data_IF_576733030503
#
_entry.id   IF_576733030503
#
_cell.length_a   1.000
_cell.length_b   1.000
_cell.length_c   1.000
_cell.angle_alpha   90.00
_cell.angle_beta   90.00
_cell.angle_gamma   90.00
#
_symmetry.space_group_name_H-M   'P 1'
#
loop_
_entity.id
_entity.type
_entity.pdbx_description
1 polymer ?
#
# COMPACT_ATOMS: atom_id res chain seq x y z
N UNK A 1 -7.74 -10.97 -21.35
CA UNK A 1 -6.83 -9.68 -21.23
C UNK A 1 -5.55 -9.50 -21.90
N UNK A 2 -5.60 -7.96 -22.18
CA UNK A 2 -4.18 -7.45 -22.76
C UNK A 2 -3.03 -7.84 -21.92
N UNK A 3 -1.99 -8.20 -22.32
CA UNK A 3 -0.67 -8.22 -21.55
C UNK A 3 -0.35 -6.70 -21.95
N UNK A 4 -0.68 -6.51 -20.69
CA UNK A 4 0.39 -4.88 -20.28
C UNK A 4 1.54 -5.34 -19.93
N UNK A 5 2.69 -4.52 -19.72
CA UNK A 5 4.26 -4.36 -19.09
C UNK A 5 4.23 -3.03 -18.97
N UNK A 6 4.99 -2.59 -17.48
CA UNK A 6 5.52 -1.47 -17.28
C UNK A 6 7.27 -1.71 -16.94
N UNK A 7 7.93 -0.87 -17.94
CA UNK A 7 9.32 -0.87 -17.14
C UNK A 7 9.80 0.67 -16.73
N UNK A 8 10.23 0.76 -15.73
CA UNK A 8 10.68 2.04 -15.90
C UNK A 8 12.45 2.28 -15.17
N UNK A 9 12.99 2.76 -15.48
CA UNK A 9 14.48 2.75 -15.15
C UNK A 9 15.21 4.35 -14.72
N UNK A 10 15.95 3.94 -13.74
CA UNK A 10 16.60 5.58 -12.66
C UNK A 10 17.67 5.49 -12.66
N UNK A 11 18.66 6.82 -13.29
CA UNK A 11 19.91 7.27 -13.19
C UNK A 11 19.98 8.82 -11.87
N UNK A 12 20.48 8.01 -11.17
CA UNK A 12 20.37 9.05 -9.52
C UNK A 12 21.95 9.38 -9.14
N UNK A 13 22.54 8.66 -9.55
CA UNK A 13 24.38 9.10 -9.45
C UNK A 13 25.08 10.00 -10.04
N UNK A 14 24.70 9.16 -11.54
CA UNK A 14 25.41 9.72 -12.71
C UNK A 14 24.23 9.67 -14.02
N UNK A 15 24.17 10.87 -14.57
CA UNK A 15 23.44 10.99 -15.96
C UNK A 15 24.17 10.19 -16.69
N UNK A 16 23.20 9.04 -17.57
CA UNK A 16 23.60 8.69 -19.05
C UNK A 16 24.25 9.76 -20.23
N UNK A 17 25.88 9.24 -20.49
CA UNK A 17 26.05 9.49 -21.50
C UNK A 17 24.84 9.72 -23.20
N UNK A 18 25.18 10.25 -23.71
CA UNK A 18 24.44 10.44 -24.98
C UNK A 18 24.81 9.19 -25.90
N UNK A 19 25.85 8.66 -25.79
CA UNK A 19 26.42 7.06 -26.19
C UNK A 19 25.52 6.02 -25.56
N UNK A 20 25.75 5.90 -24.16
CA UNK A 20 24.66 4.99 -24.06
C UNK A 20 23.57 5.16 -24.01
N UNK A 21 22.53 6.39 -24.11
CA UNK A 21 20.96 6.54 -25.00
C UNK A 21 20.95 5.94 -25.65
N UNK A 22 22.23 6.19 -26.77
CA UNK A 22 22.17 5.49 -28.34
C UNK A 22 21.89 4.07 -28.23
N UNK A 23 22.78 3.35 -27.25
CA UNK A 23 22.93 2.14 -27.09
C UNK A 23 21.56 1.79 -26.48
N UNK A 24 20.95 2.41 -25.34
CA UNK A 24 19.32 2.00 -24.96
C UNK A 24 18.42 2.40 -25.96
N UNK A 25 18.35 3.07 -26.57
CA UNK A 25 17.71 3.56 -27.86
C UNK A 25 17.70 2.97 -29.15
N UNK A 26 18.69 1.45 -29.45
CA UNK A 26 19.05 0.64 -30.54
C UNK A 26 18.15 -0.66 -29.74
N UNK A 27 17.92 -0.98 -28.63
CA UNK A 27 17.03 -1.69 -27.75
C UNK A 27 15.71 -1.41 -27.48
N UNK A 28 15.59 -0.53 -27.51
CA UNK A 28 13.59 -0.04 -27.67
C UNK A 28 13.72 1.28 -28.47
N UNK A 29 13.24 1.56 -29.63
CA UNK A 29 12.88 2.24 -30.41
C UNK A 29 11.30 3.22 -29.64
N UNK A 30 10.54 2.58 -29.10
CA UNK A 30 9.60 3.20 -28.52
C UNK A 30 9.68 3.54 -26.71
N UNK A 31 10.68 3.46 -26.25
CA UNK A 31 11.04 3.67 -24.67
C UNK A 31 11.28 5.34 -24.69
N UNK A 32 10.36 6.06 -23.93
CA UNK A 32 11.15 7.48 -23.43
C UNK A 32 12.53 7.29 -23.01
N UNK A 33 13.43 7.81 -23.43
CA UNK A 33 14.88 8.12 -22.63
C UNK A 33 15.30 9.05 -22.93
N UNK A 34 15.65 9.69 -21.54
CA UNK A 34 16.29 10.94 -21.06
C UNK A 34 17.49 10.62 -20.33
N UNK A 35 18.67 11.72 -20.26
CA UNK A 35 19.73 11.42 -19.38
C UNK A 35 19.37 10.93 -18.40
N UNK A 36 18.32 10.83 -17.31
CA UNK A 36 18.44 9.92 -15.91
C UNK A 36 17.41 9.27 -15.94
N UNK A 37 16.49 8.90 -17.19
CA UNK A 37 15.65 7.49 -17.09
C UNK A 37 15.48 7.08 -18.29
N UNK A 38 14.76 5.98 -18.14
CA UNK A 38 14.21 5.25 -19.23
C UNK A 38 12.83 4.63 -19.34
N UNK A 39 11.95 4.50 -19.91
CA UNK A 39 10.57 4.15 -19.29
C UNK A 39 9.62 3.80 -20.66
N UNK A 40 9.29 2.34 -19.90
CA UNK A 40 8.80 1.79 -21.82
C UNK A 40 7.51 0.82 -21.03
N UNK A 41 6.37 0.65 -22.25
CA UNK A 41 5.30 0.28 -21.99
C UNK A 41 4.90 -0.61 -23.29
N UNK A 42 4.77 -1.73 -22.98
CA UNK A 42 4.22 -3.58 -23.92
C UNK A 42 3.01 -3.44 -23.76
N UNK A 43 2.41 -3.50 -25.03
CA UNK A 43 1.10 -4.40 -25.01
C UNK A 43 1.38 -5.26 -26.20
N UNK A 44 2.41 -6.04 -25.68
CA UNK A 44 2.33 -7.34 -26.59
C UNK A 44 4.21 -7.40 -26.71
N UNK A 45 4.79 -8.66 -26.42
CA UNK A 45 5.68 -9.06 -26.50
C UNK A 45 6.79 -8.45 -24.83
N UNK A 46 7.60 -8.66 -25.20
CA UNK A 46 8.30 -7.98 -23.64
C UNK A 46 10.02 -7.31 -23.86
N UNK A 47 10.61 -6.60 -23.09
CA UNK A 47 12.03 -5.95 -23.19
C UNK A 47 13.03 -6.39 -23.76
N UNK A 48 13.65 -6.18 -24.92
CA UNK A 48 14.81 -6.65 -25.91
C UNK A 48 16.55 -6.28 -24.89
N UNK A 49 16.00 -6.82 -23.57
CA UNK A 49 17.54 -6.88 -22.89
C UNK A 49 17.29 -6.85 -21.47
N UNK A 50 17.82 -7.22 -20.76
CA UNK A 50 18.07 -8.29 -19.19
C UNK A 50 18.32 -6.89 -18.50
N UNK A 51 17.12 -6.79 -16.98
CA UNK A 51 16.61 -5.26 -16.05
C UNK A 51 18.10 -5.53 -15.73
N UNK A 52 18.46 -6.80 -15.28
CA UNK A 52 19.33 -6.96 -14.22
C UNK A 52 20.83 -6.11 -14.60
N UNK A 53 21.70 -6.16 -16.09
CA UNK A 53 22.34 -5.76 -17.00
C UNK A 53 22.08 -4.33 -16.53
N UNK A 54 21.16 -3.88 -17.32
CA UNK A 54 21.04 -2.65 -17.18
C UNK A 54 21.02 -1.64 -16.08
N UNK A 55 20.40 -2.17 -15.11
CA UNK A 55 21.21 -1.70 -13.69
C UNK A 55 23.03 -1.60 -13.18
N UNK A 56 23.10 -3.02 -13.48
CA UNK A 56 24.40 -3.03 -13.03
C UNK A 56 25.44 -2.29 -14.34
N UNK A 57 24.94 -2.02 -15.51
CA UNK A 57 25.51 -1.07 -16.07
C UNK A 57 25.18 0.03 -15.93
N UNK A 58 24.21 0.89 -16.13
CA UNK A 58 23.87 2.31 -16.71
C UNK A 58 22.79 3.33 -15.53
N UNK A 59 22.02 2.07 -14.49
CA UNK A 59 21.00 2.25 -13.76
C UNK A 59 21.21 1.85 -12.33
N UNK A 60 20.36 2.99 -11.17
CA UNK A 60 20.70 3.05 -9.63
C UNK A 60 19.06 2.55 -9.45
N UNK A 61 18.34 2.27 -10.05
CA UNK A 61 16.54 1.75 -9.76
C UNK A 61 16.24 1.12 -10.95
N UNK A 62 15.63 0.16 -10.41
CA UNK A 62 14.55 -0.48 -11.95
C UNK A 62 12.95 -0.57 -10.96
N UNK A 63 12.27 -0.61 -12.05
CA UNK A 63 10.94 -0.66 -11.34
C UNK A 63 10.41 -1.50 -12.53
N UNK A 64 9.39 -2.74 -12.50
CA UNK A 64 8.70 -3.21 -13.15
C UNK A 64 7.41 -3.66 -12.84
N UNK A 65 6.26 -3.98 -13.17
CA UNK A 65 5.06 -4.30 -13.27
C UNK A 65 4.33 -5.05 -14.48
N UNK A 66 3.61 -5.50 -14.21
CA UNK A 66 2.73 -6.30 -15.33
C UNK A 66 0.87 -6.34 -14.54
N UNK A 67 0.29 -6.52 -15.89
CA UNK A 67 -0.97 -6.49 -15.45
C UNK A 67 -1.80 -7.97 -14.90
N UNK A 68 -0.83 -9.34 -14.88
CA UNK A 68 -1.19 -10.05 -14.22
C UNK A 68 -0.51 -10.26 -12.64
N UNK A 69 0.05 -9.19 -12.32
CA UNK A 69 -0.08 -8.72 -10.88
C UNK A 69 2.04 -8.97 -10.23
N UNK A 70 2.89 -9.61 -11.54
CA UNK A 70 3.78 -9.97 -11.46
C UNK A 70 4.69 -8.00 -11.17
N UNK A 71 5.11 -7.97 -9.87
CA UNK A 71 6.05 -6.46 -10.13
C UNK A 71 7.08 -6.60 -9.24
N UNK A 72 8.57 -5.71 -9.48
CA UNK A 72 9.99 -6.39 -9.28
C UNK A 72 10.29 -4.96 -8.53
N UNK A 73 11.23 -4.32 -8.04
CA UNK A 73 12.00 -3.49 -7.95
C UNK A 73 13.68 -3.99 -7.15
N UNK A 74 14.33 -3.14 -8.05
CA UNK A 74 15.68 -3.05 -8.04
C UNK A 74 16.51 -1.67 -7.45
N UNK A 75 17.37 -2.20 -6.75
CA UNK A 75 18.25 -0.76 -5.96
C UNK A 75 19.55 -1.28 -6.20
N UNK A 76 20.67 -0.66 -6.81
CA UNK A 76 21.85 -0.34 -7.01
C UNK A 76 22.67 0.44 -5.71
N UNK A 77 23.00 -0.19 -5.22
CA UNK A 77 24.01 -0.02 -4.00
C UNK A 77 25.69 0.24 -3.53
N UNK A 78 26.26 0.67 -3.34
CA UNK A 78 27.48 0.56 -2.97
C UNK A 78 27.99 -0.32 -2.40
N UNK A 79 29.41 -1.02 -2.26
CA UNK A 79 29.62 -2.03 -1.39
C UNK A 79 29.72 -1.77 0.41
N UNK A 80 29.73 -0.36 0.21
CA UNK A 80 30.27 0.16 1.65
C UNK A 80 29.05 0.76 2.32
N UNK A 81 27.75 0.88 1.43
CA UNK A 81 26.19 0.90 2.20
C UNK A 81 25.72 -0.45 2.27
N UNK A 82 26.06 -1.82 2.21
CA UNK A 82 25.51 -3.22 2.12
C UNK A 82 26.56 -3.94 2.75
N UNK A 83 27.41 -4.11 4.18
CA UNK A 83 28.01 -5.48 4.24
C UNK A 83 27.61 -6.70 4.23
N UNK A 84 28.02 -7.54 3.89
CA UNK A 84 27.83 -8.93 3.42
C UNK A 84 26.78 -9.31 4.81
N UNK A 85 28.01 -9.32 6.06
CA UNK A 85 27.72 -9.93 7.33
C UNK A 85 25.64 -9.18 8.09
N UNK A 86 25.55 -7.85 7.44
CA UNK A 86 24.55 -7.31 7.66
C UNK A 86 23.42 -7.67 6.89
N UNK A 87 23.62 -8.49 5.30
CA UNK A 87 22.22 -8.76 4.56
C UNK A 87 22.33 -10.35 4.94
N UNK A 88 23.72 -11.51 5.40
CA UNK A 88 23.20 -12.58 5.14
C UNK A 88 22.23 -13.44 6.05
N UNK A 89 21.45 -12.54 7.23
CA UNK A 89 20.35 -12.57 8.18
C UNK A 89 19.14 -12.84 7.63
N UNK A 90 19.23 -11.65 6.69
CA UNK A 90 17.88 -11.56 5.36
C UNK A 90 17.67 -12.38 4.38
N UNK A 91 19.14 -12.84 3.32
CA UNK A 91 19.10 -13.33 2.29
C UNK A 91 19.52 -14.74 2.66
N UNK A 92 19.60 -15.47 3.98
CA UNK A 92 20.02 -17.27 4.04
C UNK A 92 19.08 -17.36 3.58
N UNK A 93 19.21 -18.86 3.11
CA UNK A 93 18.55 -19.74 2.38
C UNK A 93 17.85 -20.24 3.31
N UNK A 94 16.70 -21.18 3.56
CA UNK A 94 15.98 -21.78 4.40
C UNK A 94 16.66 -23.14 5.04
N UNK A 95 16.41 -23.16 6.24
CA UNK A 95 17.20 -23.98 6.92
C UNK A 95 16.85 -25.61 6.94
N UNK A 96 15.15 -25.20 6.75
CA UNK A 96 14.07 -26.50 6.23
C UNK A 96 14.21 -27.10 4.86
N UNK A 97 14.94 -26.68 3.99
CA UNK A 97 15.16 -26.55 2.43
C UNK A 97 13.86 -25.71 2.08
N UNK A 98 12.49 -25.20 2.74
CA UNK A 98 12.21 -24.55 2.08
C UNK A 98 12.22 -23.62 0.96
N UNK A 99 11.45 -23.58 -0.51
CA UNK A 99 11.72 -22.96 -1.80
C UNK A 99 10.45 -22.98 -2.45
N UNK A 100 10.40 -21.86 -2.49
CA UNK A 100 9.37 -21.41 -3.43
C UNK A 100 9.01 -21.69 -4.73
N UNK A 101 8.54 -22.01 -5.53
CA UNK A 101 7.89 -22.63 -6.54
C UNK A 101 8.39 -22.04 -7.84
N UNK A 102 8.35 -20.65 -7.17
CA UNK A 102 8.16 -19.19 -8.22
C UNK A 102 9.60 -18.63 -7.92
N UNK A 103 9.63 -17.12 -8.34
CA UNK A 103 10.63 -16.35 -8.65
C UNK A 103 11.02 -16.28 -6.84
N UNK A 104 12.40 -15.83 -7.09
CA UNK A 104 12.80 -15.43 -5.17
C UNK A 104 12.12 -13.93 -5.46
N UNK A 105 11.59 -13.47 -4.09
CA UNK A 105 10.62 -12.47 -3.91
C UNK A 105 11.72 -11.43 -3.01
N UNK A 106 12.95 -11.75 -2.99
CA UNK A 106 14.00 -10.41 -2.17
C UNK A 106 15.48 -11.54 -1.86
N UNK A 107 16.06 -10.61 -2.49
CA UNK A 107 17.80 -11.49 -2.76
C UNK A 107 18.84 -10.08 -3.03
N UNK A 108 20.23 -10.56 -3.11
CA UNK A 108 21.26 -9.70 -3.27
C UNK A 108 22.02 -10.38 -4.71
N UNK A 109 22.20 -9.40 -5.30
CA UNK A 109 23.16 -9.82 -6.31
C UNK A 109 24.61 -8.74 -6.35
N UNK A 110 25.93 -9.21 -5.69
CA UNK A 110 26.93 -8.93 -5.48
C UNK A 110 27.57 -8.76 -7.12
N UNK A 111 27.89 -7.48 -6.92
CA UNK A 111 28.83 -6.92 -8.39
C UNK A 111 30.26 -7.14 -7.73
N UNK A 112 31.12 -6.53 -8.82
CA UNK A 112 32.73 -6.21 -8.14
C UNK A 112 32.70 -4.47 -7.56
N UNK A 113 32.04 -3.69 -7.48
CA UNK A 113 31.52 -2.53 -7.68
C UNK A 113 30.55 -2.18 -6.60
N UNK A 114 29.13 -2.48 -6.71
CA UNK A 114 28.38 -2.78 -6.08
C UNK A 114 27.21 -4.05 -5.60
N UNK A 115 26.35 -3.88 -4.79
CA UNK A 115 25.36 -4.49 -4.97
C UNK A 115 24.01 -4.29 -5.37
N UNK A 116 23.32 -4.71 -6.03
CA UNK A 116 22.12 -4.90 -6.40
C UNK A 116 20.85 -5.84 -5.53
N UNK A 117 20.09 -4.84 -4.82
CA UNK A 117 19.16 -5.78 -3.87
C UNK A 117 17.93 -5.49 -4.58
N UNK A 118 16.87 -6.81 -4.32
CA UNK A 118 15.68 -6.86 -5.56
C UNK A 118 14.65 -7.52 -4.63
N UNK A 119 13.22 -6.80 -4.96
CA UNK A 119 12.65 -7.34 -4.16
C UNK A 119 11.64 -7.58 -5.28
N UNK A 120 10.67 -9.01 -5.25
CA UNK A 120 9.64 -9.26 -6.54
C UNK A 120 8.89 -9.72 -5.60
N UNK A 121 7.44 -9.85 -6.15
CA UNK A 121 6.10 -10.27 -6.14
C UNK A 121 5.57 -11.11 -7.49
N UNK A 122 5.06 -11.99 -7.18
CA UNK A 122 4.18 -12.72 -8.27
C UNK A 122 3.18 -13.24 -7.82
N UNK A 123 1.98 -13.00 -8.99
CA UNK A 123 0.80 -13.24 -8.86
C UNK A 123 0.47 -14.15 -9.67
N UNK A 124 0.60 -15.74 -9.33
CA UNK A 124 0.35 -16.92 -9.78
C UNK A 124 -0.93 -17.60 -9.91
N UNK A 125 -1.65 -16.41 -8.59
CA UNK A 125 -3.40 -17.03 -8.92
C UNK A 125 -4.41 -16.34 -10.05
N UNK A 126 -3.64 -15.13 -10.25
CA UNK A 126 -4.23 -14.20 -11.41
C UNK A 126 -5.70 -13.79 -10.50
N UNK A 127 -5.79 -13.84 -9.38
CA UNK A 127 -6.25 -13.16 -8.44
C UNK A 127 -6.62 -11.49 -8.28
N UNK A 128 -5.33 -11.10 -8.22
CA UNK A 128 -5.05 -9.78 -8.11
C UNK A 128 -5.14 -9.21 -9.65
N UNK A 129 -5.86 -8.67 -9.80
CA UNK A 129 -6.17 -7.29 -11.02
C UNK A 129 -5.75 -5.92 -10.74
N UNK A 130 -4.42 -5.83 -10.60
CA UNK A 130 -3.14 -4.61 -10.68
C UNK A 130 -2.69 -4.48 -12.20
N UNK A 131 -2.33 -3.27 -11.98
CA UNK A 131 -0.97 -2.70 -13.00
C UNK A 131 -1.82 -2.15 -13.98
N UNK A 132 -2.98 -2.64 -14.13
CA UNK A 132 -3.63 -2.56 -15.82
C UNK A 132 -4.65 -1.01 -15.84
N UNK A 133 -4.13 -0.41 -15.20
CA UNK A 133 -4.66 1.11 -15.48
C UNK A 133 -3.28 2.21 -15.30
N UNK A 134 -3.40 3.24 -15.55
CA UNK A 134 -2.93 4.39 -15.30
C UNK A 134 -2.35 5.11 -13.56
N UNK A 135 -3.48 5.04 -13.16
CA UNK A 135 -3.58 4.89 -11.47
C UNK A 135 -2.99 4.00 -10.97
N UNK A 136 -2.89 2.38 -11.08
CA UNK A 136 -2.33 1.22 -10.33
C UNK A 136 -1.08 0.59 -10.95
N UNK A 137 -0.43 1.30 -12.74
CA UNK A 137 0.36 0.79 -13.22
C UNK A 137 2.02 1.79 -13.28
N UNK A 138 1.34 3.18 -14.07
CA UNK A 138 2.79 3.91 -13.67
C UNK A 138 3.25 4.28 -12.25
N UNK A 139 4.36 4.95 -12.36
CA UNK A 139 4.47 5.73 -11.21
C UNK A 139 4.94 5.06 -10.01
N UNK A 140 5.30 3.59 -9.43
CA UNK A 140 5.92 3.17 -8.37
C UNK A 140 7.50 3.76 -8.24
N UNK A 141 7.71 3.82 -9.46
CA UNK A 141 9.18 4.24 -8.86
C UNK A 141 9.52 5.46 -8.45
N UNK A 142 8.40 6.90 -8.33
CA UNK A 142 9.11 8.06 -7.73
C UNK A 142 8.33 7.84 -6.45
N UNK A 143 7.63 6.68 -5.80
CA UNK A 143 7.07 6.35 -4.30
C UNK A 143 8.30 4.92 -3.55
N UNK A 144 9.16 4.44 -4.76
CA UNK A 144 10.41 3.50 -4.51
C UNK A 144 11.43 3.91 -4.07
N UNK A 145 11.76 4.92 -5.07
CA UNK A 145 13.16 5.19 -4.91
C UNK A 145 13.68 5.76 -3.70
N UNK A 146 12.91 6.61 -2.81
CA UNK A 146 13.36 7.00 -1.59
C UNK A 146 14.08 5.91 -0.53
N UNK A 147 13.72 4.46 -0.99
CA UNK A 147 14.22 3.30 -0.12
C UNK A 147 15.81 3.20 -0.43
N UNK A 148 16.07 3.31 -1.93
CA UNK A 148 17.50 3.41 -1.84
C UNK A 148 18.42 4.81 -1.01
N UNK A 149 17.88 6.07 -0.46
CA UNK A 149 18.72 6.95 0.43
C UNK A 149 18.38 6.41 1.69
N UNK A 150 17.52 5.49 1.99
CA UNK A 150 17.48 5.20 3.68
C UNK A 150 18.19 4.17 3.68
N UNK A 151 18.19 2.99 2.82
CA UNK A 151 19.37 2.00 2.45
C UNK A 151 20.50 2.62 2.88
N UNK A 152 21.04 3.49 2.36
CA UNK A 152 22.59 4.23 2.04
C UNK A 152 22.33 5.20 3.70
N UNK A 153 21.64 5.01 4.00
CA UNK A 153 21.35 6.02 6.01
C UNK A 153 21.45 4.69 7.05
N UNK A 154 21.93 3.19 6.50
CA UNK A 154 21.47 2.67 7.36
C UNK A 154 20.48 1.92 7.58
N UNK A 155 18.98 2.31 7.02
CA UNK A 155 17.69 1.99 7.07
C UNK A 155 17.69 0.68 6.97
N UNK A 156 17.43 -0.72 7.72
CA UNK A 156 17.40 -1.76 7.33
C UNK A 156 15.86 -2.41 7.50
N UNK A 157 14.75 -1.65 7.77
CA UNK A 157 13.58 -1.84 7.30
C UNK A 157 13.03 -2.31 5.83
N UNK A 158 13.52 -1.91 4.98
CA UNK A 158 13.13 -2.50 3.30
C UNK A 158 14.04 -3.66 3.45
N UNK A 159 14.88 -4.18 4.07
CA UNK A 159 15.77 -5.74 3.87
C UNK A 159 14.83 -6.23 5.00
N UNK A 160 14.27 -5.53 6.26
CA UNK A 160 13.48 -6.86 6.83
C UNK A 160 11.80 -6.81 5.76
N UNK A 161 11.74 -5.38 5.27
CA UNK A 161 10.50 -6.20 4.42
C UNK A 161 10.65 -6.98 3.19
N UNK A 162 11.34 -6.75 2.63
CA UNK A 162 12.07 -8.12 1.74
C UNK A 162 12.11 -9.45 2.38
N UNK A 163 13.00 -9.44 3.52
CA UNK A 163 12.44 -10.95 4.22
C UNK A 163 11.16 -11.92 4.79
N UNK A 164 10.35 -9.98 4.90
CA UNK A 164 9.01 -10.39 5.05
C UNK A 164 7.86 -10.91 3.81
N UNK A 165 8.46 -10.64 2.42
CA UNK A 165 8.19 -10.58 1.34
C UNK A 165 8.38 -12.60 1.23
N UNK A 166 9.69 -12.81 1.17
CA UNK A 166 10.32 -14.28 1.09
C UNK A 166 9.06 -14.82 2.20
N UNK A 167 8.65 -14.74 3.39
CA UNK A 167 8.07 -15.59 4.10
C UNK A 167 6.66 -15.74 3.64
N UNK A 168 5.73 -14.52 2.44
CA UNK A 168 4.55 -14.77 2.21
C UNK A 168 4.92 -15.38 0.45
N UNK A 169 6.03 -15.64 0.66
CA UNK A 169 6.26 -16.61 -0.77
C UNK A 169 6.44 -17.95 -0.51
N UNK A 170 6.61 -18.18 0.77
CA UNK A 170 6.98 -19.99 1.00
C UNK A 170 8.55 -20.23 0.84
N UNK A 171 9.19 -18.94 0.99
CA UNK A 171 10.70 -19.30 0.88
C UNK A 171 11.43 -19.29 2.45
N UNK A 172 11.04 -19.43 2.96
CA UNK A 172 11.28 -19.47 4.60
C UNK A 172 10.50 -20.26 5.51
N UNK A 173 10.97 -21.31 6.17
CA UNK A 173 9.66 -22.31 6.66
C UNK A 173 10.06 -22.18 7.62
N UNK A 174 8.95 -22.92 8.93
CA UNK A 174 8.93 -22.38 10.34
C UNK A 174 9.92 -22.18 10.88
N UNK A 175 11.11 -23.64 10.77
CA UNK A 175 11.95 -23.49 12.25
C UNK A 175 13.09 -22.47 11.31
N UNK A 176 13.08 -21.46 10.42
CA UNK A 176 13.84 -20.48 10.03
C UNK A 176 13.64 -19.89 11.06
N UNK A 177 15.26 -18.79 11.55
CA UNK A 177 14.83 -17.88 12.20
C UNK A 177 14.59 -16.47 11.95
N UNK A 178 14.08 -15.74 12.79
CA UNK A 178 13.95 -14.37 12.12
C UNK A 178 15.25 -13.54 12.10
N UNK A 179 15.27 -12.67 11.02
CA UNK A 179 16.91 -11.55 11.20
C UNK A 179 16.44 -10.82 12.05
N UNK A 180 17.64 -9.99 12.40
CA UNK A 180 17.52 -8.82 13.35
C UNK A 180 16.12 -7.88 12.97
N UNK A 181 15.45 -7.79 13.77
CA UNK A 181 14.54 -6.85 13.78
C UNK A 181 14.39 -5.38 14.04
N UNK A 182 14.59 -4.43 12.55
CA UNK A 182 14.86 -2.85 12.80
C UNK A 182 13.53 -2.47 14.22
N UNK A 183 14.39 -1.08 14.42
CA UNK A 183 13.37 -0.32 15.09
C UNK A 183 12.71 0.74 14.17
N UNK A 184 11.75 0.96 14.57
CA UNK A 184 10.22 1.56 13.89
C UNK A 184 9.74 0.85 12.70
N UNK A 185 9.12 -0.65 12.70
CA UNK A 185 8.32 -1.10 12.21
C UNK A 185 7.12 -0.47 12.28
N UNK A 186 6.44 -0.40 13.80
CA UNK A 186 5.43 0.51 13.88
C UNK A 186 4.81 1.91 13.17
N UNK A 187 5.91 2.22 12.58
CA UNK A 187 5.73 3.26 11.94
C UNK A 187 6.81 4.04 10.47
N UNK A 188 6.50 3.09 9.77
CA UNK A 188 6.85 2.88 7.97
C UNK A 188 7.13 4.36 7.31
N UNK A 189 7.89 4.95 6.57
CA UNK A 189 8.17 5.61 6.02
C UNK A 189 6.96 5.61 4.74
N UNK A 190 6.93 6.84 4.15
CA UNK A 190 5.30 6.28 2.86
C UNK A 190 6.07 5.79 1.36
N UNK A 191 8.11 5.68 1.59
CA UNK A 191 8.62 4.93 0.37
C UNK A 191 8.27 3.02 0.99
N UNK A 192 8.52 3.11 2.22
CA UNK A 192 8.24 1.67 2.90
C UNK A 192 7.04 1.06 2.85
N UNK A 193 5.88 2.05 3.17
CA UNK A 193 4.39 1.79 3.28
C UNK A 193 4.30 1.15 1.87
N UNK A 194 5.02 1.94 0.76
CA UNK A 194 4.67 1.99 -0.29
C UNK A 194 5.37 1.07 -1.14
N UNK A 195 6.24 -0.15 -0.50
CA UNK A 195 6.91 -1.05 -0.39
C UNK A 195 5.84 -2.61 -0.27
N UNK A 196 5.59 -2.51 0.99
CA UNK A 196 4.59 -3.04 1.23
C UNK A 196 3.04 -3.51 0.86
N UNK A 197 2.63 -2.17 0.27
CA UNK A 197 1.93 -2.43 -1.35
C UNK A 197 1.87 -2.73 -2.76
N UNK A 198 3.06 -2.26 -2.83
CA UNK A 198 3.68 -2.90 -4.02
C UNK A 198 4.06 -4.62 -4.16
N UNK A 199 4.47 -4.76 -3.02
CA UNK A 199 5.03 -6.34 -3.09
C UNK A 199 3.47 -7.20 -2.33
N UNK A 200 2.45 -6.55 -1.77
CA UNK A 200 1.40 -7.12 -1.05
C UNK A 200 2.01 -7.94 -0.01
N UNK A 201 2.71 -7.16 0.73
CA UNK A 201 2.80 -7.78 2.18
C UNK A 201 1.90 -8.33 3.13
N UNK A 202 1.67 -9.22 3.50
CA UNK A 202 0.32 -9.39 4.86
C UNK A 202 0.51 -8.86 5.95
N UNK A 203 -0.53 -7.69 5.79
CA UNK A 203 -0.56 -6.46 6.93
C UNK A 203 -0.68 -7.44 8.42
N UNK A 204 -0.86 -8.70 8.81
CA UNK A 204 -0.66 -9.26 10.16
C UNK A 204 0.74 -9.61 9.78
N UNK A 205 1.11 -9.92 9.39
CA UNK A 205 2.21 -10.40 9.37
C UNK A 205 3.39 -9.87 9.80
N UNK A 206 3.31 -8.11 9.10
CA UNK A 206 4.08 -7.32 9.16
C UNK A 206 3.15 -6.52 10.63
N UNK A 207 2.32 -6.78 11.01
CA UNK A 207 2.28 -6.28 12.32
C UNK A 207 2.94 -7.14 13.86
N UNK A 208 2.33 -8.41 12.97
CA UNK A 208 3.07 -9.24 14.20
C UNK A 208 4.44 -9.29 14.38
N UNK A 209 5.10 -8.45 13.24
CA UNK A 209 6.60 -8.44 13.72
C UNK A 209 7.13 -6.88 13.89
N UNK A 210 5.91 -6.05 13.88
CA UNK A 210 6.11 -4.86 14.56
C UNK A 210 5.60 -4.82 15.85
N UNK A 211 5.31 -5.93 16.05
CA UNK A 211 4.65 -6.00 17.90
C UNK A 211 6.10 -6.27 18.91
N UNK A 212 7.75 -7.11 17.90
CA UNK A 212 8.25 -7.56 18.23
C UNK A 212 9.56 -5.84 18.38
N UNK A 213 9.23 -5.07 17.28
CA UNK A 213 9.98 -4.23 16.86
C UNK A 213 10.79 -2.95 17.47
N UNK A 214 11.54 -2.55 17.86
CA UNK A 214 12.34 -1.54 18.77
C UNK A 214 11.71 -0.07 18.54
N UNK A 215 10.94 0.77 19.16
CA UNK A 215 10.66 1.80 19.04
C UNK A 215 11.55 3.00 18.33
N UNK A 216 11.65 3.72 17.59
CA UNK A 216 12.53 4.89 17.59
C UNK A 216 12.64 5.62 18.20
N UNK A 217 14.34 5.89 18.21
CA UNK A 217 14.54 6.74 19.29
C UNK A 217 14.35 7.99 18.83
N UNK A 218 13.92 8.80 19.76
CA UNK A 218 13.40 10.26 19.87
C UNK A 218 14.28 11.16 19.34
N UNK A 219 14.07 12.16 17.88
CA UNK A 219 14.83 12.80 17.40
C UNK A 219 15.87 13.81 18.07
N UNK A 220 14.92 14.20 19.48
CA UNK A 220 15.58 15.33 20.86
C UNK A 220 16.69 14.73 21.36
N UNK A 221 16.89 13.58 22.02
CA UNK A 221 17.21 12.41 22.46
C UNK A 221 19.42 13.19 22.44
N UNK A 222 19.67 13.53 23.28
CA UNK A 222 21.07 13.73 23.21
C UNK A 222 21.56 12.23 23.07
N UNK A 223 21.95 11.56 22.09
CA UNK A 223 22.31 10.74 21.98
C UNK A 223 24.23 10.23 22.25
N UNK A 224 24.32 10.23 23.37
CA UNK A 224 25.62 10.16 24.18
C UNK A 224 26.75 8.84 23.29
N UNK A 225 26.61 8.35 22.79
CA UNK A 225 26.79 7.16 21.74
C UNK A 225 27.42 8.01 20.50
N UNK A 226 26.70 9.11 19.62
CA UNK A 226 26.94 10.23 18.52
C UNK A 226 28.25 11.25 19.20
N UNK A 227 27.83 11.72 20.33
CA UNK A 227 29.22 12.60 21.03
C UNK A 227 30.44 11.66 21.61
N UNK A 228 30.07 10.49 21.86
CA UNK A 228 31.35 9.51 21.93
C UNK A 228 32.20 9.87 20.41
N UNK A 229 31.24 9.13 19.80
CA UNK A 229 32.07 8.68 18.72
C UNK A 229 32.40 10.55 17.74
N UNK A 230 32.15 11.06 18.08
CA UNK A 230 32.19 12.88 17.51
C UNK A 230 33.65 12.83 18.09
N UNK A 231 33.90 12.51 19.14
CA UNK A 231 35.11 13.32 20.11
C UNK A 231 35.99 11.80 19.14
N UNK A 232 36.15 10.84 19.00
CA UNK A 232 36.90 9.74 18.27
C UNK A 232 37.12 9.96 17.09
N UNK A 233 36.64 11.24 16.28
CA UNK A 233 36.64 11.74 14.78
C UNK A 233 38.37 12.44 14.35
N UNK A 234 38.83 12.15 13.91
CA UNK A 234 40.13 13.05 13.88
C UNK A 234 40.01 14.18 12.85
N UNK A 235 40.81 15.18 13.10
CA UNK A 235 40.56 16.86 12.56
C UNK A 235 41.13 16.69 11.00
N UNK A 236 41.44 15.81 10.49
CA UNK A 236 41.22 15.86 9.12
C UNK A 236 40.40 15.11 8.20
N UNK A 237 39.37 13.73 9.08
CA UNK A 237 38.45 13.03 8.76
C UNK A 237 36.95 14.61 8.56
N UNK A 238 37.21 15.11 9.91
CA UNK A 238 36.01 16.03 9.56
C UNK A 238 36.44 17.55 8.89
N UNK A 239 37.52 17.49 8.54
CA UNK A 239 37.57 18.45 7.63
C UNK A 239 37.41 18.29 5.84
N UNK A 240 37.32 17.04 5.95
CA UNK A 240 37.19 16.56 4.72
C UNK A 240 35.81 16.24 4.53
N UNK A 241 35.02 16.27 5.46
CA UNK A 241 33.66 16.00 5.28
C UNK A 241 32.85 17.57 5.33
N UNK A 242 33.55 18.91 6.17
CA UNK A 242 33.26 20.18 6.21
C UNK A 242 33.48 20.51 4.13
N UNK A 243 35.00 20.03 3.75
CA UNK A 243 35.16 20.03 2.22
C UNK A 243 34.18 19.69 1.40
N UNK A 244 33.70 18.62 1.83
CA UNK A 244 32.07 17.74 0.56
C UNK A 244 31.62 18.98 0.61
N UNK A 245 30.91 19.44 1.88
CA UNK A 245 30.05 20.59 2.18
C UNK A 245 30.33 21.52 1.46
N UNK A 246 31.18 22.56 1.40
CA UNK A 246 31.48 23.63 0.96
C UNK A 246 31.71 23.24 -0.65
N UNK A 247 31.92 22.04 -1.37
CA UNK A 247 31.87 21.96 -2.76
C UNK A 247 30.43 21.94 -2.92
N UNK A 248 29.18 21.58 -2.18
CA UNK A 248 28.13 21.11 -2.68
C UNK A 248 27.90 19.91 -2.37
N UNK A 249 28.82 19.03 -2.14
CA UNK A 249 28.54 17.49 -2.28
C UNK A 249 27.95 16.76 -1.06
N UNK A 250 26.66 17.76 -0.69
CA UNK A 250 26.12 17.59 0.74
C UNK A 250 25.87 16.14 1.31
N UNK A 251 25.04 14.95 -0.26
CA UNK A 251 24.65 14.48 0.04
C UNK A 251 26.05 13.20 0.34
N UNK A 252 26.84 13.32 -0.45
CA UNK A 252 28.41 12.64 -0.16
C UNK A 252 29.11 12.48 1.93
N UNK A 253 28.92 13.92 1.61
CA UNK A 253 29.26 14.32 2.91
C UNK A 253 28.76 13.85 4.56
N UNK A 254 27.28 13.71 4.07
CA UNK A 254 26.22 12.67 4.86
C UNK A 254 26.32 11.19 4.88
N UNK A 255 26.54 11.04 3.42
CA UNK A 255 26.51 9.42 3.62
C UNK A 255 27.96 8.91 4.18
N UNK A 256 28.84 9.64 4.14
CA UNK A 256 30.53 9.45 4.31
C UNK A 256 30.49 9.39 5.81
N UNK A 257 29.69 10.60 6.41
CA UNK A 257 29.99 10.27 8.12
C UNK A 257 29.03 9.65 8.52
N UNK A 258 28.09 9.32 8.21
CA UNK A 258 26.68 8.14 8.22
C UNK A 258 27.31 6.40 8.45
N UNK A 259 28.40 6.35 7.52
CA UNK A 259 28.47 5.11 7.60
C UNK A 259 29.86 4.96 7.80
N UNK A 260 30.90 5.79 8.53
CA UNK A 260 31.50 6.00 9.19
C UNK A 260 30.99 5.69 10.95
N UNK A 261 29.90 6.44 11.04
CA UNK A 261 29.32 5.89 12.37
C UNK A 261 28.95 4.30 12.32
N UNK A 262 28.17 4.14 11.62
CA UNK A 262 27.47 3.05 11.51
C UNK A 262 28.70 1.91 11.30
N UNK A 263 29.41 1.98 11.04
CA UNK A 263 31.01 0.96 10.92
C UNK A 263 30.90 0.90 12.87
N UNK A 264 31.59 1.94 13.02
CA UNK A 264 32.37 2.37 14.57
C UNK A 264 31.06 1.75 15.46
N UNK A 265 29.58 2.15 15.47
CA UNK A 265 28.51 1.14 15.83
C UNK A 265 28.81 -0.29 15.73
N UNK A 266 28.53 -0.69 14.68
CA UNK A 266 28.92 -2.50 14.58
C UNK A 266 29.77 -2.68 15.10
N UNK A 267 30.62 -2.37 15.04
CA UNK A 267 32.44 -2.83 16.05
C UNK A 267 32.06 -3.13 17.48
N UNK A 268 31.56 -1.72 18.02
CA UNK A 268 31.01 -1.99 19.86
C UNK A 268 29.75 -3.14 19.76
N UNK A 269 28.80 -3.09 18.68
CA UNK A 269 27.75 -3.51 19.28
C UNK A 269 27.99 -4.92 18.65
N UNK A 270 28.95 -5.57 18.37
CA UNK A 270 29.41 -7.12 18.09
C UNK A 270 28.91 -7.68 19.17
N UNK A 271 28.71 -7.42 20.44
CA UNK A 271 27.80 -8.43 20.95
C UNK A 271 26.48 -7.05 21.91
N UNK A 272 25.02 -7.59 21.88
CA UNK A 272 24.50 -8.09 22.52
C UNK A 272 24.01 -9.64 22.39
N UNK A 273 24.25 -10.45 23.42
CA UNK A 273 23.54 -11.63 23.61
C UNK A 273 22.47 -12.00 23.16
N UNK A 274 21.90 -12.83 22.55
CA UNK A 274 20.90 -13.32 21.72
C UNK A 274 20.10 -13.90 23.02
N UNK A 275 18.78 -12.80 23.45
CA UNK A 275 17.82 -12.93 23.21
C UNK A 275 17.29 -14.42 22.11
N UNK A 276 16.83 -15.15 22.25
CA UNK A 276 16.74 -16.01 21.24
C UNK A 276 16.06 -15.48 20.49
N UNK A 277 16.36 -15.33 19.57
CA UNK A 277 15.78 -14.80 17.71
C UNK A 277 14.30 -15.84 17.69
N UNK A 278 13.12 -15.49 17.16
CA UNK A 278 12.22 -16.13 17.15
C UNK A 278 12.36 -16.59 15.74
N UNK A 279 11.34 -17.69 15.99
CA UNK A 279 11.67 -18.94 14.74
C UNK A 279 10.17 -18.43 14.09
N UNK A 280 10.04 -18.46 12.66
CA UNK A 280 8.67 -18.15 11.56
C UNK A 280 7.75 -18.85 12.64
N UNK A 281 7.44 -19.77 12.77
CA UNK A 281 6.44 -20.49 13.58
C UNK A 281 5.84 -19.86 14.51
N UNK A 282 6.87 -19.14 15.13
CA UNK A 282 6.37 -18.06 16.84
C UNK A 282 5.86 -16.88 15.74
N UNK A 283 6.47 -16.19 14.48
CA UNK A 283 5.62 -14.99 14.15
C UNK A 283 4.29 -15.86 13.73
N UNK A 284 4.17 -16.33 13.12
CA UNK A 284 2.84 -16.77 12.80
C UNK A 284 1.99 -16.96 13.47
N UNK A 285 2.35 -18.19 14.83
CA UNK A 285 1.34 -17.93 15.95
C UNK A 285 0.59 -16.21 16.60
N UNK A 286 2.05 -15.30 16.35
CA UNK A 286 1.60 -13.92 16.66
C UNK A 286 0.87 -13.22 15.58
N UNK A 287 0.65 -13.68 14.29
CA UNK A 287 0.05 -13.25 12.90
C UNK A 287 -1.24 -13.61 13.30
N UNK A 288 -1.60 -14.89 13.22
CA UNK A 288 -2.97 -15.57 14.01
C UNK A 288 -3.66 -15.09 15.08
N UNK A 289 -2.67 -14.64 16.06
CA UNK A 289 -3.31 -13.29 17.09
C UNK A 289 -3.97 -11.88 16.94
N UNK A 290 -3.27 -11.67 15.77
CA UNK A 290 -3.01 -10.26 15.35
C UNK A 290 -4.24 -9.97 14.44
N UNK A 291 -4.46 -10.94 13.69
CA UNK A 291 -5.55 -11.33 12.50
C UNK A 291 -6.60 -11.49 13.08
N UNK A 292 -7.08 -12.00 14.19
CA UNK A 292 -8.40 -12.60 14.90
C UNK A 292 -8.48 -11.04 15.86
N UNK A 293 -7.80 -10.61 16.10
CA UNK A 293 -8.09 -8.85 16.62
C UNK A 293 -8.75 -8.02 15.71
N UNK A 294 -7.65 -8.00 14.67
CA UNK A 294 -8.50 -7.01 13.59
C UNK A 294 -9.35 -7.30 13.20
N UNK A 295 -10.49 -8.65 12.88
CA UNK A 295 -11.27 -9.24 12.62
C UNK A 295 -12.16 -9.09 13.71
N UNK A 296 -12.22 -8.72 14.85
CA UNK A 296 -13.00 -8.65 15.57
C UNK A 296 -13.33 -7.59 15.83
N UNK A 297 -12.70 -6.71 15.73
CA UNK A 297 -12.59 -4.63 15.37
C UNK A 297 -13.08 -4.42 14.16
N UNK A 298 -13.05 -5.15 13.43
CA UNK A 298 -13.99 -4.50 11.98
C UNK A 298 -15.83 -5.13 12.09
N UNK A 299 -15.62 -6.46 13.07
CA UNK A 299 -16.87 -7.01 12.98
C UNK A 299 -17.64 -5.95 13.82
N UNK A 300 -17.34 -5.33 14.88
CA UNK A 300 -17.77 -4.54 15.87
C UNK A 300 -17.65 -3.38 15.14
N UNK A 301 -16.94 -2.53 14.53
CA UNK A 301 -17.03 -1.56 13.62
C UNK A 301 -18.82 -1.65 12.65
N UNK A 302 -18.91 -2.95 12.08
CA UNK A 302 -19.62 -2.52 10.76
C UNK A 302 -21.11 -2.95 11.51
N UNK A 303 -21.16 -3.98 12.95
CA UNK A 303 -22.47 -4.29 14.26
C UNK A 303 -22.80 -2.43 14.44
N UNK A 304 -21.71 -1.86 15.25
CA UNK A 304 -21.95 -0.23 15.07
C UNK A 304 -22.70 0.15 13.69
N UNK A 305 -21.72 0.20 12.87
CA UNK A 305 -22.55 1.06 11.58
C UNK A 305 -24.01 0.96 11.05
N UNK A 306 -24.48 -0.74 11.55
CA UNK A 306 -25.30 -1.15 11.58
C UNK A 306 -26.67 -0.58 12.12
N UNK A 307 -26.45 -0.71 13.77
CA UNK A 307 -27.14 -0.69 14.60
C UNK A 307 -27.16 0.98 14.33
N UNK A 308 -26.26 1.72 14.07
CA UNK A 308 -26.66 3.60 14.20
C UNK A 308 -27.43 3.38 12.26
N UNK A 309 -27.62 2.76 11.16
CA UNK A 309 -28.11 3.22 10.25
C UNK A 309 -29.50 2.68 10.82
N UNK A 310 -29.83 1.17 11.84
CA UNK A 310 -31.24 1.06 11.81
C UNK A 310 -31.79 1.89 13.10
N UNK A 311 -30.91 2.80 13.73
CA UNK A 311 -31.51 3.66 14.69
C UNK A 311 -31.97 5.06 14.40
N UNK A 312 -31.15 5.63 13.26
CA UNK A 312 -31.78 6.78 12.49
C UNK A 312 -32.43 5.85 11.41
N UNK A 313 -32.54 5.12 10.81
CA UNK A 313 -33.84 5.12 10.00
C UNK A 313 -35.11 4.39 11.02
N UNK A 314 -35.03 3.88 12.35
CA UNK A 314 -36.52 4.03 13.19
C UNK A 314 -36.67 5.65 13.52
N UNK A 315 -35.84 6.40 14.25
CA UNK A 315 -35.94 7.54 14.08
C UNK A 315 -36.84 8.74 13.35
N UNK A 316 -36.16 8.45 11.63
CA UNK A 316 -36.73 8.81 10.74
C UNK A 316 -38.05 8.39 10.48
N UNK A 317 -38.56 6.87 10.71
CA UNK A 317 -40.16 6.38 10.81
C UNK A 317 -40.80 7.15 11.98
N UNK A 318 -40.11 6.82 13.07
CA UNK A 318 -40.97 7.86 14.10
C UNK A 318 -41.58 9.16 13.97
N UNK A 319 -40.28 10.13 13.46
CA UNK A 319 -40.87 11.82 12.88
C UNK A 319 -41.91 11.70 11.91
N UNK A 320 -41.67 10.61 10.62
CA UNK A 320 -42.58 10.79 9.53
C UNK A 320 -44.01 9.88 9.89
N UNK A 321 -44.18 9.33 10.80
CA UNK A 321 -45.76 9.06 11.80
C UNK A 321 -46.02 10.21 12.61
N UNK A 322 -45.28 10.82 13.34
CA UNK A 322 -45.45 11.90 13.69
C UNK A 322 -45.84 13.02 13.27
N UNK A 323 -45.25 13.17 12.54
CA UNK A 323 -45.60 14.05 11.06
C UNK A 323 -46.24 14.11 9.81
N UNK A 324 -47.20 13.02 9.99
CA UNK A 324 -48.14 12.56 9.02
C UNK A 324 -48.32 13.71 8.01
N UNK A 325 -49.48 14.72 8.44
CA UNK A 325 -50.21 15.74 7.43
C UNK A 325 -49.19 16.28 6.93
N UNK A 326 -47.97 16.65 7.61
CA UNK A 326 -47.01 17.88 6.80
C UNK A 326 -46.50 16.93 5.71
N UNK A 327 -46.13 15.67 5.92
CA UNK A 327 -45.31 14.64 4.89
C UNK A 327 -46.43 14.57 3.70
N UNK A 328 -47.54 14.37 4.10
CA UNK A 328 -48.99 14.43 2.61
C UNK A 328 -48.81 15.54 2.20
N UNK A 329 -48.89 16.80 2.74
CA UNK A 329 -48.36 18.17 1.95
C UNK A 329 -47.30 18.25 1.42
N UNK A 330 -45.91 17.88 1.35
CA UNK A 330 -44.87 17.51 1.15
C UNK A 330 -44.97 16.84 -0.39
N UNK A 331 -45.77 15.76 -0.21
CA UNK A 331 -46.29 15.02 -1.37
C UNK A 331 -46.71 15.27 -2.38
N UNK A 332 -47.57 16.28 -2.05
CA UNK A 332 -49.11 16.90 -3.08
C UNK A 332 -48.30 17.77 -3.58
N UNK A 333 -47.10 18.40 -3.11
CA UNK A 333 -46.38 19.77 -3.39
C UNK A 333 -45.50 18.82 -4.52
N UNK A 334 -44.82 17.94 -3.60
CA UNK A 334 -43.79 16.95 -5.10
C UNK A 334 -44.63 16.50 -6.13
N UNK A 335 -45.90 15.87 -6.15
CA UNK A 335 -46.46 15.53 -7.13
C UNK A 335 -46.90 16.87 -8.04
N UNK A 336 -47.38 18.19 -7.37
CA UNK A 336 -47.43 19.22 -8.59
C UNK A 336 -46.09 19.70 -9.48
N UNK A 337 -45.43 19.10 -8.92
CA UNK A 337 -44.43 19.57 -9.99
C UNK A 337 -43.77 19.18 -11.64
N UNK A 338 -44.65 18.04 -11.32
CA UNK A 338 -44.98 16.53 -12.82
C UNK A 338 -43.92 16.78 -13.50
N UNK A 339 -42.62 16.55 -13.12
CA UNK A 339 -41.48 15.70 -13.46
C UNK A 339 -41.37 14.21 -13.23
N UNK A 340 -40.96 13.22 -14.16
CA UNK A 340 -40.65 11.88 -13.73
C UNK A 340 -39.78 11.62 -12.19
N UNK A 341 -38.84 12.49 -12.41
CA UNK A 341 -38.09 12.39 -10.73
C UNK A 341 -38.39 12.70 -9.33
N UNK A 342 -39.63 13.77 -9.44
CA UNK A 342 -40.55 14.20 -8.89
C UNK A 342 -41.50 13.06 -8.60
N UNK A 343 -41.94 12.39 -9.58
CA UNK A 343 -43.02 11.16 -8.75
C UNK A 343 -42.17 10.44 -8.35
N UNK A 344 -40.83 9.82 -8.73
CA UNK A 344 -40.04 8.92 -8.09
C UNK A 344 -39.59 9.16 -6.32
N UNK A 345 -39.56 10.43 -6.31
CA UNK A 345 -39.08 11.13 -5.33
C UNK A 345 -40.63 10.91 -4.25
N UNK A 346 -41.64 11.36 -4.38
CA UNK A 346 -42.94 11.23 -3.93
C UNK A 346 -43.23 10.16 -3.46
N UNK A 347 -43.06 8.60 -4.65
CA UNK A 347 -42.98 7.44 -4.38
C UNK A 347 -42.46 6.96 -3.00
N UNK A 348 -41.04 7.58 -3.08
CA UNK A 348 -40.39 6.82 -1.65
C UNK A 348 -40.53 7.37 -0.52
N UNK A 349 -41.32 9.05 -0.91
CA UNK A 349 -41.42 9.21 0.86
C UNK A 349 -42.43 8.76 1.02
N UNK A 350 -44.09 8.51 -0.11
CA UNK A 350 -44.64 7.69 0.29
C UNK A 350 -44.91 6.22 0.87
N UNK A 351 -43.79 5.83 0.31
CA UNK A 351 -43.32 4.36 0.87
C UNK A 351 -42.77 4.30 2.28
N UNK A 352 -42.17 5.20 2.58
CA UNK A 352 -41.14 5.49 4.03
C UNK A 352 -42.31 6.07 4.74
N UNK A 353 -43.22 6.84 4.65
CA UNK A 353 -44.97 6.58 5.21
C UNK A 353 -45.78 5.66 5.51
N UNK A 354 -46.16 4.82 4.26
CA UNK A 354 -46.77 3.86 4.95
C UNK A 354 -45.49 3.15 5.95
N UNK A 355 -44.56 2.49 5.19
CA UNK A 355 -43.64 1.91 6.28
C UNK A 355 -43.79 2.30 8.07
N UNK A 356 -43.79 3.87 8.20
CA UNK A 356 -44.14 4.57 9.37
C UNK A 356 -45.05 4.35 10.29
N UNK A 357 -46.95 4.66 9.13
CA UNK A 357 -47.70 4.77 10.05
C UNK A 357 -48.02 3.09 10.07
N UNK A 358 -47.63 2.28 9.73
CA UNK A 358 -48.03 0.19 10.05
C UNK A 358 -46.96 0.27 11.23
N UNK A 359 -45.70 1.04 11.52
CA UNK A 359 -44.91 0.70 12.43
C UNK A 359 -45.67 1.18 14.07
N UNK A 360 -45.79 2.54 13.46
CA UNK A 360 -46.96 3.42 14.46
C UNK A 360 -48.60 2.56 14.74
N UNK A 361 -48.84 1.47 14.15
CA UNK A 361 -50.32 1.16 14.51
C UNK A 361 -51.30 2.08 13.99
N UNK A 362 -51.21 3.14 12.64
CA UNK A 362 -52.02 3.95 12.14
C UNK A 362 -52.48 3.46 11.11
N UNK A 363 -52.73 2.37 10.33
CA UNK A 363 -52.66 2.19 9.11
C UNK A 363 -53.76 2.70 8.36
N UNK A 364 -54.69 2.51 9.23
CA UNK A 364 -56.59 3.60 8.53
C UNK A 364 -56.04 4.93 8.28
N UNK A 365 -55.21 5.73 8.98
CA UNK A 365 -55.05 7.46 8.72
C UNK A 365 -54.03 7.17 7.16
N UNK A 366 -53.41 6.12 7.15
CA UNK A 366 -52.36 6.10 5.98
C UNK A 366 -53.01 5.91 4.71
N UNK A 367 -54.41 5.09 4.83
CA UNK A 367 -55.24 4.40 3.82
C UNK A 367 -55.86 5.85 3.19
N UNK A 368 -56.89 6.41 4.15
CA UNK A 368 -57.45 8.10 4.27
C UNK A 368 -56.46 8.94 3.64
N UNK A 369 -55.40 9.03 4.17
CA UNK A 369 -54.41 9.92 3.32
C UNK A 369 -54.01 9.34 1.92
N UNK A 370 -54.15 8.04 1.44
CA UNK A 370 -53.64 7.58 0.01
C UNK A 370 -55.23 8.03 -0.85
N UNK A 371 -56.21 7.76 -0.30
CA UNK A 371 -57.71 8.14 -0.70
C UNK A 371 -57.79 9.29 -0.79
N UNK A 372 -57.08 10.44 -0.40
CA UNK A 372 -57.37 11.58 -0.34
C UNK A 372 -56.47 12.33 -1.79
N UNK A 373 -55.07 11.76 -1.97
CA UNK A 373 -53.99 11.89 -2.33
C UNK A 373 -54.48 11.23 -3.92
N UNK A 374 -54.89 10.10 -4.12
CA UNK A 374 -55.25 9.77 -5.20
C UNK A 374 -56.88 10.59 -6.02
N UNK A 375 -57.34 11.43 -4.99
CA UNK A 375 -58.41 12.24 -5.56
C UNK A 375 -58.12 13.28 -6.25
N UNK A 376 -56.76 13.68 -5.56
CA UNK A 376 -55.97 14.82 -6.64
C UNK A 376 -55.39 14.74 -7.74
N UNK A 377 -54.43 13.40 -7.39
CA UNK A 377 -53.71 13.09 -8.52
C UNK A 377 -53.80 11.64 -9.84
N UNK A 378 -55.13 11.39 -8.95
CA UNK A 378 -55.82 9.92 -9.53
C UNK A 378 -55.96 10.47 -11.21
N UNK A 379 -55.82 11.14 -11.62
CA UNK A 379 -55.70 11.18 -13.48
C UNK A 379 -54.52 11.22 -14.27
N UNK A 380 -53.23 11.29 -13.30
CA UNK A 380 -51.96 11.42 -13.52
C UNK A 380 -51.36 9.76 -13.80
N UNK A 381 -51.66 9.39 -15.44
CA UNK A 381 -51.11 8.13 -15.80
C UNK A 381 -49.76 7.48 -15.78
N UNK A 382 -48.80 8.55 -15.77
CA UNK A 382 -47.28 8.17 -14.93
C UNK A 382 -47.06 8.35 -13.66
N UNK A 383 -48.03 8.71 -12.73
CA UNK A 383 -48.08 8.09 -10.96
C UNK A 383 -48.33 7.18 -11.06
N UNK A 384 -49.75 7.03 -11.80
CA UNK A 384 -50.95 5.75 -11.27
C UNK A 384 -49.66 4.87 -11.89
N UNK A 385 -49.24 4.34 -13.17
CA UNK A 385 -48.43 3.58 -13.60
C UNK A 385 -46.94 2.73 -12.49
N UNK A 386 -46.83 4.27 -11.30
CA UNK A 386 -45.59 3.71 -10.50
C UNK A 386 -46.02 3.19 -9.48
N UNK A 387 -47.59 3.57 -9.04
CA UNK A 387 -47.89 3.15 -7.79
C UNK A 387 -48.69 1.42 -8.03
N UNK A 388 -48.79 1.56 -9.36
CA UNK A 388 -49.41 -0.28 -9.76
C UNK A 388 -48.32 -1.10 -9.55
N UNK A 389 -46.81 -0.56 -10.22
CA UNK A 389 -45.68 -1.18 -10.24
C UNK A 389 -45.32 -1.72 -9.00
N UNK A 390 -45.31 -1.11 -7.83
CA UNK A 390 -44.76 -1.04 -6.71
C UNK A 390 -45.56 -2.08 -5.96
N UNK A 391 -46.69 -1.97 -6.23
CA UNK A 391 -48.15 -3.04 -5.15
C UNK A 391 -48.67 -2.63 -4.38
N UNK A 392 -48.57 -1.08 -4.40
CA UNK A 392 -49.24 -0.27 -3.56
C UNK A 392 -50.67 -0.10 -3.58
N UNK A 393 -51.04 0.44 -4.98
CA UNK A 393 -52.10 -0.41 -5.49
C UNK A 393 -52.93 -2.02 -5.85
N UNK A 394 -53.53 -2.27 -5.18
CA UNK A 394 -54.46 -3.83 -5.55
C UNK A 394 -55.24 -3.20 -6.52
N UNK A 395 -54.99 -3.75 -7.96
CA UNK A 395 -56.46 -3.51 -9.18
C UNK A 395 -55.93 -2.74 -10.23
N UNK A 396 -56.60 -3.40 -11.16
CA UNK A 396 -56.35 -2.68 -12.61
C UNK A 396 -56.76 -1.51 -12.90
N UNK A 397 -55.36 -1.09 -14.28
CA UNK A 397 -55.77 0.52 -15.17
C UNK A 397 -57.31 0.56 -15.65
#
# INVERSE_FOLDING_TARGET
MSEYQYYEFRAVDKPLTPQQQAELRSRSSRATITATSFINEYHWGDLKGDPLDWVQRYFDAHVYSASWGTCSLMLRLPLSALDKDMLDPFTQSSRCGAQSGFRDAFGVTPTADHRIVYWGFNDDSGEFERFWSQEDGPGWMSSLLPLRDELLRGDTRPLYLGWLARVCNEEVGDDDIEPPVPAGLQTLTPAQTALTEFLLIDPDWLAAAAGASPTLPDRDTIDPERDDWLALQTQEAMRETLRLLLEGRSQEAERALRQRYLAWQRERSSHPKSSSRRTVAEIDAACEWVRNQRLEIERRKREAEEAKRHAERKQRLERLAAHSDRVWADIDQTLQRGTGHAYDQALQTMKDLAEAMTQAGREAEFQAGLVKLLGAHGKRGAWMRRLTKEGILKGEI
#
